data_IF_612318611201
#
_entry.id   IF_612318611201
#
_cell.length_a   1.000
_cell.length_b   1.000
_cell.length_c   1.000
_cell.angle_alpha   90.00
_cell.angle_beta   90.00
_cell.angle_gamma   90.00
#
_symmetry.space_group_name_H-M   'P 1'
#
loop_
_entity.id
_entity.type
_entity.pdbx_description
1 polymer ?
#
# COMPACT_ATOMS: atom_id res chain seq x y z
N UNK A 1 -13.09 7.39 12.44
CA UNK A 1 -11.47 7.60 11.52
C UNK A 1 -10.34 7.47 12.38
N UNK A 2 -10.35 7.73 13.36
CA UNK A 2 -8.81 8.36 14.36
C UNK A 2 -8.10 7.04 14.73
N UNK A 3 -8.71 5.67 14.47
CA UNK A 3 -8.21 4.50 14.72
C UNK A 3 -8.19 3.67 14.07
N UNK A 4 -6.41 3.93 13.09
CA UNK A 4 -6.26 3.27 12.06
C UNK A 4 -6.73 1.91 12.16
N UNK A 5 -6.63 0.69 13.48
CA UNK A 5 -7.26 -0.72 13.23
C UNK A 5 -8.72 -0.58 12.46
N UNK A 6 -9.74 0.20 13.18
CA UNK A 6 -11.22 -0.04 12.85
C UNK A 6 -11.30 0.90 12.30
N UNK A 7 -10.56 1.86 11.35
CA UNK A 7 -11.54 3.16 10.38
C UNK A 7 -11.84 1.98 9.30
N UNK A 8 -11.42 1.02 8.84
CA UNK A 8 -12.03 0.15 7.87
C UNK A 8 -13.10 -0.23 7.80
N UNK A 9 -14.16 0.13 9.17
CA UNK A 9 -15.26 -0.46 9.99
C UNK A 9 -16.24 0.71 9.53
N UNK A 10 -15.38 1.92 8.64
CA UNK A 10 -16.45 3.20 8.62
C UNK A 10 -16.71 3.45 7.12
N UNK A 11 -18.29 3.91 6.45
CA UNK A 11 -18.01 3.86 4.99
C UNK A 11 -17.13 5.22 4.59
N UNK A 12 -17.17 6.07 5.46
CA UNK A 12 -16.61 7.45 5.26
C UNK A 12 -14.72 7.02 5.07
N UNK A 13 -14.40 5.85 5.07
CA UNK A 13 -13.24 5.79 5.06
C UNK A 13 -12.90 5.72 3.92
N UNK A 14 -13.82 4.73 2.99
CA UNK A 14 -13.64 4.07 1.59
C UNK A 14 -13.57 5.38 0.92
N UNK A 15 -14.80 6.47 1.06
CA UNK A 15 -15.18 8.08 0.51
C UNK A 15 -13.66 8.73 0.67
N UNK A 16 -13.01 8.74 1.73
CA UNK A 16 -11.85 9.69 2.02
C UNK A 16 -10.65 8.98 1.21
N UNK A 17 -10.85 8.01 1.19
CA UNK A 17 -9.39 7.07 0.29
C UNK A 17 -9.66 7.51 -1.09
N UNK A 18 -11.27 6.84 -1.50
CA UNK A 18 -11.10 7.21 -3.05
C UNK A 18 -10.95 8.74 -3.24
N UNK A 19 -11.07 9.85 -2.44
CA UNK A 19 -10.44 10.72 -2.78
C UNK A 19 -9.47 11.22 -2.68
N UNK A 20 -8.55 10.72 -1.70
CA UNK A 20 -7.32 10.70 -2.27
C UNK A 20 -6.31 9.81 -3.36
N UNK A 21 -7.21 9.27 -3.63
CA UNK A 21 -6.76 8.60 -4.76
C UNK A 21 -6.67 9.52 -5.84
N UNK A 22 -8.06 10.09 -6.06
CA UNK A 22 -8.11 10.87 -7.00
C UNK A 22 -7.38 12.20 -7.30
N UNK A 23 -6.87 12.92 -6.08
CA UNK A 23 -5.56 13.86 -5.95
C UNK A 23 -4.20 13.44 -5.90
N UNK A 24 -4.06 11.87 -5.80
CA UNK A 24 -2.87 11.72 -6.37
C UNK A 24 -3.08 11.53 -7.91
N UNK A 25 -3.74 10.77 -8.42
CA UNK A 25 -4.20 10.99 -10.01
C UNK A 25 -3.61 11.89 -10.56
N UNK A 26 -4.24 13.35 -10.14
CA UNK A 26 -4.19 14.35 -10.32
C UNK A 26 -3.26 14.67 -10.08
N UNK A 27 -2.47 14.46 -9.41
CA UNK A 27 -0.89 15.03 -9.32
C UNK A 27 -0.03 14.16 -10.15
N UNK A 28 -0.01 13.11 -10.21
CA UNK A 28 0.30 11.94 -11.34
C UNK A 28 0.36 12.43 -12.99
N UNK A 29 -0.93 12.95 -12.76
CA UNK A 29 -1.20 13.49 -14.68
C UNK A 29 -0.33 14.77 -15.10
N UNK A 30 0.32 15.55 -13.84
CA UNK A 30 0.97 16.93 -14.50
C UNK A 30 2.21 16.38 -15.26
N UNK A 31 3.02 15.32 -14.82
CA UNK A 31 4.24 14.95 -15.34
C UNK A 31 3.96 13.36 -15.91
N UNK A 32 3.08 13.12 -16.65
CA UNK A 32 3.56 11.38 -17.29
C UNK A 32 4.58 11.35 -18.14
N UNK A 33 5.08 10.29 -18.29
CA UNK A 33 4.91 8.84 -17.16
C UNK A 33 5.95 9.31 -15.88
N UNK A 34 6.20 10.29 -15.96
CA UNK A 34 7.67 10.01 -14.86
C UNK A 34 6.62 9.72 -13.50
N UNK A 35 5.82 10.36 -12.88
CA UNK A 35 5.29 10.02 -12.01
C UNK A 35 4.37 8.55 -11.90
N UNK A 36 4.46 7.88 -12.65
CA UNK A 36 4.06 6.75 -12.38
C UNK A 36 4.96 5.74 -12.21
N UNK A 37 6.36 6.17 -11.57
CA UNK A 37 7.40 5.75 -10.83
C UNK A 37 7.67 6.38 -9.68
N UNK A 38 7.28 7.83 -9.09
CA UNK A 38 7.86 8.22 -8.60
C UNK A 38 7.39 8.12 -7.36
N UNK A 39 7.42 7.31 -6.76
CA UNK A 39 7.67 6.69 -5.09
C UNK A 39 8.90 6.26 -4.59
N UNK A 40 8.54 6.53 -2.91
CA UNK A 40 9.77 6.38 -1.91
C UNK A 40 8.99 6.62 -0.99
N UNK A 41 9.76 6.74 -0.14
CA UNK A 41 9.79 6.85 1.38
C UNK A 41 9.92 5.36 2.47
N UNK A 42 9.56 5.80 3.93
CA UNK A 42 9.68 4.79 4.53
C UNK A 42 8.30 4.12 4.73
N UNK A 43 8.66 2.37 4.40
CA UNK A 43 7.07 1.54 4.89
C UNK A 43 6.99 1.69 6.56
N UNK A 44 5.98 2.32 6.53
CA UNK A 44 5.33 1.99 8.09
C UNK A 44 5.01 0.61 8.64
N UNK A 45 4.59 -0.60 7.71
CA UNK A 45 4.64 -1.45 8.40
C UNK A 45 5.92 -2.42 8.99
N UNK A 46 6.79 -1.64 8.98
CA UNK A 46 8.02 -2.45 9.19
C UNK A 46 8.44 -1.97 10.31
N UNK A 47 7.86 -1.10 11.14
CA UNK A 47 8.09 -0.46 12.18
C UNK A 47 6.74 -0.17 12.81
N UNK A 48 6.36 -1.62 13.32
CA UNK A 48 4.92 -1.35 14.61
C UNK A 48 5.92 -0.62 15.77
N UNK A 49 5.43 0.57 16.08
CA UNK A 49 5.51 1.15 16.98
C UNK A 49 5.25 0.10 18.22
N UNK A 50 6.29 -0.29 19.20
CA UNK A 50 6.25 -1.15 20.74
C UNK A 50 4.93 -0.77 21.55
N UNK A 51 3.83 -0.99 20.90
CA UNK A 51 2.52 -0.71 22.56
C UNK A 51 3.23 -0.64 23.59
N UNK A 52 3.23 -0.11 24.58
CA UNK A 52 3.59 -0.01 25.98
C UNK A 52 2.47 -0.99 26.25
N UNK A 53 3.26 -2.40 26.52
CA UNK A 53 2.99 -3.70 26.92
C UNK A 53 3.05 -4.95 26.38
N UNK A 54 3.16 -4.86 25.28
CA UNK A 54 4.03 -6.02 24.64
C UNK A 54 5.36 -6.14 24.09
N UNK A 55 6.00 -6.67 24.99
CA UNK A 55 7.05 -6.78 25.54
C UNK A 55 7.78 -8.00 24.02
N UNK A 56 8.64 -6.93 22.94
CA UNK A 56 9.95 -7.96 22.22
C UNK A 56 9.30 -9.44 22.02
N UNK A 57 8.82 -9.29 21.19
CA UNK A 57 9.01 -11.23 20.08
C UNK A 57 8.50 -10.09 18.56
N UNK A 58 10.33 -10.27 18.17
CA UNK A 58 10.46 -10.31 16.73
C UNK A 58 9.46 -11.21 15.96
N UNK A 59 8.80 -10.55 14.93
CA UNK A 59 7.77 -11.82 14.11
C UNK A 59 8.57 -12.84 14.21
N UNK A 60 8.46 -14.09 14.85
CA UNK A 60 8.41 -15.41 14.58
C UNK A 60 8.13 -15.64 13.44
N UNK A 61 9.52 -16.27 12.85
CA UNK A 61 8.98 -17.21 11.42
C UNK A 61 7.84 -18.57 11.92
N UNK A 62 7.15 -18.40 10.83
CA UNK A 62 5.70 -18.52 10.69
C UNK A 62 4.42 -17.91 10.81
N UNK A 63 4.28 -16.80 10.97
CA UNK A 63 3.21 -15.84 10.29
C UNK A 63 2.87 -15.58 8.92
N UNK A 64 1.89 -16.28 9.11
CA UNK A 64 1.01 -16.54 7.20
C UNK A 64 0.89 -14.90 6.83
N UNK A 65 0.99 -13.73 7.48
CA UNK A 65 1.11 -12.48 6.65
C UNK A 65 2.39 -11.81 6.44
N UNK A 66 3.42 -12.70 6.96
CA UNK A 66 4.73 -11.99 6.22
C UNK A 66 4.71 -12.01 5.11
N UNK A 67 5.23 -10.80 4.22
CA UNK A 67 4.95 -10.28 2.91
C UNK A 67 5.98 -10.96 2.46
N UNK A 68 6.18 -11.71 1.24
CA UNK A 68 6.84 -12.15 0.70
C UNK A 68 7.49 -11.39 -0.22
N UNK A 69 8.58 -10.80 0.23
CA UNK A 69 9.53 -10.22 -0.18
C UNK A 69 9.67 -10.88 -1.94
N UNK A 70 9.87 -10.02 -2.96
CA UNK A 70 10.11 -10.30 -3.91
C UNK A 70 11.90 -9.70 -4.17
N UNK A 71 12.06 -9.85 -5.47
CA UNK A 71 13.47 -9.05 -5.36
C UNK A 71 13.31 -8.11 -5.75
N UNK A 72 14.48 -7.22 -4.88
CA UNK A 72 14.21 -5.58 -5.05
C UNK A 72 13.53 -5.00 -3.99
N UNK A 73 12.74 -5.48 -3.47
CA UNK A 73 11.99 -4.95 -2.62
C UNK A 73 12.80 -5.05 -0.71
N UNK A 74 13.27 -3.84 -0.17
CA UNK A 74 13.99 -4.25 0.82
C UNK A 74 12.93 -4.43 1.99
N UNK A 75 11.90 -4.05 1.79
CA UNK A 75 11.02 -4.05 3.20
C UNK A 75 10.86 -2.59 3.81
N UNK A 76 11.84 -2.17 4.37
CA UNK A 76 11.94 -1.00 5.04
C UNK A 76 11.50 0.52 4.41
N UNK A 77 11.65 0.44 2.77
CA UNK A 77 11.74 1.56 2.15
C UNK A 77 10.56 1.37 1.35
N UNK A 78 9.87 1.91 0.87
CA UNK A 78 8.47 1.45 0.03
C UNK A 78 9.50 1.79 -1.91
N UNK A 79 9.12 0.67 -2.79
CA UNK A 79 9.21 1.05 -3.80
C UNK A 79 8.13 0.36 -4.42
N UNK A 80 8.48 0.44 -5.83
CA UNK A 80 7.19 -0.15 -7.00
C UNK A 80 7.55 -1.86 -6.94
N UNK A 81 8.50 -2.19 -6.00
CA UNK A 81 8.18 -3.84 -6.36
C UNK A 81 7.37 -4.52 -5.36
N UNK A 82 7.34 -3.57 -4.34
CA UNK A 82 6.28 -3.92 -2.70
C UNK A 82 5.10 -4.77 -3.36
N UNK A 83 5.20 -5.66 -2.93
CA UNK A 83 3.65 -6.66 -3.21
C UNK A 83 2.69 -6.21 -2.17
N UNK A 84 1.12 -5.70 -2.63
CA UNK A 84 0.78 -5.51 -2.24
C UNK A 84 -0.14 -7.16 -1.77
N UNK A 85 -0.73 -7.41 -0.95
CA UNK A 85 -0.46 -8.79 -0.26
C UNK A 85 -2.74 -9.12 -0.44
N UNK A 86 -2.99 -9.56 -1.27
CA UNK A 86 -4.65 -9.71 -1.35
C UNK A 86 -5.12 -11.22 -0.27
N UNK A 87 -4.05 -11.87 0.50
CA UNK A 87 -4.97 -12.66 1.42
C UNK A 87 -5.44 -14.00 0.52
N UNK A 88 -5.24 -14.09 -0.60
CA UNK A 88 -5.72 -15.43 -1.50
C UNK A 88 -7.15 -15.26 -1.70
N UNK A 89 -7.57 -13.97 -1.92
CA UNK A 89 -8.73 -13.20 -2.64
C UNK A 89 -8.87 -13.12 -4.14
N UNK A 90 -7.66 -12.73 -4.09
CA UNK A 90 -6.84 -12.44 -6.48
C UNK A 90 -5.51 -12.79 -5.79
N UNK A 91 -5.14 -12.61 -6.63
CA UNK A 91 -3.03 -12.66 -7.67
C UNK A 91 -2.69 -11.62 -6.28
N UNK A 92 -1.63 -12.06 -5.73
CA UNK A 92 -1.04 -10.57 -5.19
C UNK A 92 -0.42 -9.71 -6.48
N UNK A 93 -0.55 -8.11 -6.50
CA UNK A 93 0.09 -7.51 -7.27
C UNK A 93 1.26 -6.80 -6.38
N UNK A 94 2.07 -5.69 -7.39
CA UNK A 94 3.25 -4.91 -7.01
C UNK A 94 2.45 -3.48 -6.68
N UNK A 95 3.21 -2.46 -6.08
CA UNK A 95 2.55 -1.15 -6.59
C UNK A 95 3.10 -1.15 -7.79
N UNK A 96 3.92 -1.08 -8.74
CA UNK A 96 3.88 -0.70 -9.97
C UNK A 96 2.53 -1.01 -10.63
N UNK A 97 1.82 -2.42 -10.52
CA UNK A 97 0.71 -2.88 -11.09
C UNK A 97 -0.32 -1.90 -10.95
N UNK A 98 -0.31 -1.35 -9.90
CA UNK A 98 -1.12 0.25 -9.59
C UNK A 98 -1.12 1.32 -9.31
N UNK A 99 -0.31 1.96 -9.97
CA UNK A 99 0.23 2.88 -10.05
C UNK A 99 -0.58 3.65 -11.36
N UNK A 100 -0.60 3.14 -11.88
CA UNK A 100 -1.49 3.73 -13.37
C UNK A 100 -3.07 3.06 -13.17
N UNK A 101 -3.84 4.49 -12.85
CA UNK A 101 -5.06 3.97 -12.72
C UNK A 101 -6.10 3.65 -14.41
N UNK A 102 -5.50 3.84 -15.63
CA UNK A 102 -6.08 3.13 -16.77
C UNK A 102 -4.74 2.59 -17.23
N UNK A 103 -4.45 1.91 -15.95
CA UNK A 103 -3.61 0.81 -16.17
C UNK A 103 -4.36 -0.68 -16.90
N UNK A 104 -3.78 -1.26 -16.83
CA UNK A 104 -4.33 -3.26 -17.15
C UNK A 104 -4.81 -3.81 -15.55
N UNK A 105 -4.48 -3.60 -14.78
CA UNK A 105 -5.19 -4.16 -13.42
C UNK A 105 -6.25 -3.70 -12.73
N UNK A 106 -6.28 -1.66 -12.97
CA UNK A 106 -7.01 -0.93 -12.43
C UNK A 106 -8.29 -0.67 -13.37
N UNK A 107 -8.28 0.03 -14.31
CA UNK A 107 -8.80 0.15 -15.16
C UNK A 107 -10.06 0.81 -15.47
N UNK A 108 -9.62 2.13 -14.94
CA UNK A 108 -10.72 3.33 -14.13
C UNK A 108 -10.72 4.48 -14.24
N UNK A 109 -11.79 5.41 -14.48
CA UNK A 109 -10.93 6.89 -14.46
C UNK A 109 -11.89 7.73 -13.77
N UNK A 110 -11.58 8.85 -13.49
CA UNK A 110 -12.33 9.59 -12.63
C UNK A 110 -12.93 11.21 -13.65
N UNK A 111 -14.27 11.05 -13.32
CA UNK A 111 -15.13 12.35 -13.62
C UNK A 111 -15.07 13.05 -13.63
#
# INVERSE_FOLDING_TARGET
MINPISSPGDPIFYLHHTWLDKVWWGWQALDLPARLTDISGRNVQDTVPAFPGNSTSSPTAGQPWRISRRDGDPGNTTTLNHVLHMYGMTPNVTIADVMDIGGGYLCYEYV
#
